data_IF_399893055569
#
_entry.id   IF_399893055569
#
_cell.length_a   1.000
_cell.length_b   1.000
_cell.length_c   1.000
_cell.angle_alpha   90.00
_cell.angle_beta   90.00
_cell.angle_gamma   90.00
#
_symmetry.space_group_name_H-M   'P 1'
#
loop_
_entity.id
_entity.type
_entity.pdbx_description
1 polymer ?
2 non-polymer ?
3 water ?
#
# COMPACT_ATOMS: atom_id res chain seq x y z
N UNK A 7 -29.06 2.22 -17.98
CA UNK A 7 -29.09 2.38 -16.49
C UNK A 7 -27.69 2.27 -15.82
N UNK A 8 -26.74 1.67 -16.55
CA UNK A 8 -25.42 1.31 -16.03
C UNK A 8 -24.42 1.37 -17.17
N UNK A 9 -23.30 2.07 -16.95
CA UNK A 9 -22.27 2.23 -17.98
C UNK A 9 -20.86 1.95 -17.45
N UNK A 10 -20.12 1.11 -18.16
CA UNK A 10 -18.74 0.75 -17.77
C UNK A 10 -17.69 1.49 -18.60
N UNK A 11 -16.84 2.27 -17.93
CA UNK A 11 -15.81 3.08 -18.61
C UNK A 11 -14.45 2.91 -17.93
N UNK A 12 -13.38 3.11 -18.70
CA UNK A 12 -12.03 3.25 -18.15
C UNK A 12 -11.65 4.71 -17.87
N UNK A 13 -10.85 4.92 -16.83
CA UNK A 13 -10.37 6.25 -16.50
C UNK A 13 -9.04 6.19 -15.74
N UNK A 14 -8.23 7.20 -16.00
CA UNK A 14 -7.02 7.49 -15.28
C UNK A 14 -7.31 8.17 -13.94
N UNK A 15 -6.67 7.68 -12.88
CA UNK A 15 -6.73 8.33 -11.56
C UNK A 15 -5.31 8.57 -11.06
N UNK A 16 -5.08 9.68 -10.37
CA UNK A 16 -3.78 9.89 -9.80
C UNK A 16 -3.88 9.52 -8.35
N UNK A 17 -3.23 8.42 -7.98
CA UNK A 17 -3.27 7.92 -6.61
C UNK A 17 -1.91 8.06 -5.96
N UNK A 18 -1.92 8.24 -4.63
CA UNK A 18 -0.74 8.27 -3.83
C UNK A 18 -0.34 6.84 -3.58
N UNK A 19 0.95 6.60 -3.76
CA UNK A 19 1.59 5.29 -3.60
C UNK A 19 2.67 5.41 -2.53
N UNK A 20 2.61 4.52 -1.55
CA UNK A 20 3.57 4.45 -0.48
C UNK A 20 4.45 3.27 -0.84
N UNK A 21 5.68 3.59 -1.16
CA UNK A 21 6.70 2.62 -1.48
C UNK A 21 7.37 2.16 -0.22
N UNK A 22 7.18 0.89 0.10
CA UNK A 22 7.74 0.35 1.31
C UNK A 22 9.08 -0.32 0.94
N UNK A 23 10.09 -0.13 1.81
CA UNK A 23 11.40 -0.77 1.64
C UNK A 23 11.64 -1.73 2.78
N UNK A 24 12.48 -2.74 2.55
CA UNK A 24 12.68 -3.79 3.53
C UNK A 24 13.20 -3.19 4.84
N UNK A 25 12.45 -3.38 5.93
CA UNK A 25 12.79 -2.88 7.27
C UNK A 25 11.98 -3.61 8.33
N UNK A 26 12.46 -3.56 9.57
CA UNK A 26 11.74 -4.11 10.73
C UNK A 26 10.35 -3.52 10.84
N UNK A 27 9.36 -4.35 11.19
CA UNK A 27 7.99 -3.88 11.43
C UNK A 27 7.92 -2.56 12.27
N UNK A 28 8.65 -2.50 13.39
CA UNK A 28 8.65 -1.26 14.20
C UNK A 28 9.34 -0.07 13.53
N UNK A 29 10.37 -0.33 12.73
CA UNK A 29 11.00 0.77 11.98
C UNK A 29 10.00 1.34 10.93
N UNK A 30 9.26 0.44 10.25
CA UNK A 30 8.23 0.83 9.26
C UNK A 30 7.15 1.71 9.94
N UNK A 31 6.62 1.25 11.07
CA UNK A 31 5.65 2.05 11.86
C UNK A 31 6.12 3.44 12.21
N UNK A 32 7.33 3.52 12.77
CA UNK A 32 8.01 4.79 13.07
C UNK A 32 8.14 5.73 11.85
N UNK A 33 8.61 5.17 10.73
CA UNK A 33 8.79 5.93 9.50
C UNK A 33 7.46 6.43 9.00
N UNK A 34 6.44 5.58 9.05
CA UNK A 34 5.10 6.03 8.60
C UNK A 34 4.56 7.17 9.47
N UNK A 35 4.69 7.05 10.79
CA UNK A 35 4.25 8.10 11.74
C UNK A 35 4.99 9.41 11.50
N UNK A 36 6.31 9.33 11.30
CA UNK A 36 7.10 10.51 11.04
C UNK A 36 6.67 11.18 9.76
N UNK A 37 6.29 10.40 8.75
CA UNK A 37 5.88 10.94 7.44
C UNK A 37 4.49 11.61 7.53
N UNK A 38 3.63 11.04 8.36
CA UNK A 38 2.31 11.61 8.60
C UNK A 38 2.43 12.97 9.33
N UNK A 39 3.30 13.05 10.33
CA UNK A 39 3.61 14.33 11.01
C UNK A 39 4.28 15.37 10.08
N UNK A 40 5.28 14.94 9.30
CA UNK A 40 5.92 15.82 8.31
C UNK A 40 4.94 16.35 7.25
N UNK A 41 4.14 15.47 6.66
CA UNK A 41 3.27 15.83 5.54
C UNK A 41 1.77 15.56 5.82
N UNK A 42 1.16 16.27 6.80
CA UNK A 42 -0.18 15.90 7.29
C UNK A 42 -1.26 16.10 6.24
N UNK A 43 -1.16 17.18 5.47
CA UNK A 43 -2.04 17.43 4.33
C UNK A 43 -2.11 16.26 3.32
N UNK A 44 -0.97 15.62 3.04
CA UNK A 44 -0.88 14.57 2.01
C UNK A 44 -1.18 13.18 2.58
N UNK A 45 -0.94 13.00 3.88
CA UNK A 45 -0.94 11.65 4.44
C UNK A 45 -1.94 11.35 5.52
N UNK A 46 -2.47 12.37 6.20
CA UNK A 46 -3.48 12.10 7.25
C UNK A 46 -4.71 11.47 6.62
N UNK A 47 -5.05 10.26 7.06
CA UNK A 47 -6.21 9.47 6.53
C UNK A 47 -6.15 9.20 5.03
N UNK A 48 -4.96 9.31 4.43
CA UNK A 48 -4.79 9.27 2.96
C UNK A 48 -5.23 7.92 2.40
N UNK A 49 -6.10 7.91 1.38
CA UNK A 49 -6.26 6.65 0.65
C UNK A 49 -4.97 6.39 -0.19
N UNK A 50 -4.38 5.20 -0.07
CA UNK A 50 -3.09 4.94 -0.73
C UNK A 50 -2.98 3.55 -1.36
N UNK A 51 -2.19 3.45 -2.43
CA UNK A 51 -1.72 2.16 -2.95
C UNK A 51 -0.38 1.87 -2.27
N UNK A 52 -0.20 0.64 -1.82
CA UNK A 52 1.04 0.20 -1.15
C UNK A 52 1.89 -0.51 -2.19
N UNK A 53 3.08 0.02 -2.45
CA UNK A 53 4.01 -0.66 -3.34
C UNK A 53 4.98 -1.51 -2.53
N UNK A 54 4.99 -2.83 -2.79
CA UNK A 54 5.81 -3.80 -2.08
C UNK A 54 7.00 -4.30 -2.95
N UNK A 55 7.33 -3.58 -4.01
CA UNK A 55 8.40 -4.10 -4.86
C UNK A 55 9.78 -4.05 -4.16
N UNK A 56 9.95 -3.15 -3.19
CA UNK A 56 11.19 -3.01 -2.44
C UNK A 56 11.30 -3.98 -1.26
N UNK A 57 10.31 -4.84 -1.09
CA UNK A 57 10.32 -5.79 0.02
C UNK A 57 10.88 -7.11 -0.46
N UNK A 58 11.43 -7.86 0.48
CA UNK A 58 12.06 -9.16 0.22
C UNK A 58 11.17 -10.27 0.75
N UNK A 59 11.01 -11.31 -0.07
CA UNK A 59 10.26 -12.51 0.31
C UNK A 59 11.01 -13.31 1.39
N UNK A 60 10.28 -13.88 2.37
CA UNK A 60 8.79 -13.86 2.53
C UNK A 60 8.25 -12.63 3.28
N UNK A 61 7.18 -12.04 2.76
CA UNK A 61 6.49 -10.94 3.46
C UNK A 61 5.38 -11.44 4.41
N UNK A 62 5.38 -10.96 5.65
CA UNK A 62 4.31 -11.22 6.62
C UNK A 62 3.21 -10.16 6.43
N UNK A 63 2.28 -10.46 5.54
CA UNK A 63 1.30 -9.47 5.12
C UNK A 63 0.21 -9.12 6.19
N UNK A 64 -0.30 -10.13 6.92
CA UNK A 64 -1.27 -9.73 7.94
C UNK A 64 -0.67 -8.71 8.88
N UNK A 65 0.60 -8.93 9.28
CA UNK A 65 1.28 -8.00 10.19
C UNK A 65 1.52 -6.62 9.58
N UNK A 66 2.01 -6.58 8.34
CA UNK A 66 2.30 -5.33 7.66
C UNK A 66 1.01 -4.53 7.41
N UNK A 67 -0.03 -5.24 6.99
CA UNK A 67 -1.34 -4.63 6.77
C UNK A 67 -1.83 -3.89 8.04
N UNK A 68 -1.80 -4.58 9.18
CA UNK A 68 -2.24 -4.04 10.47
C UNK A 68 -1.39 -2.83 10.89
N UNK A 69 -0.08 -2.85 10.58
CA UNK A 69 0.81 -1.69 10.84
C UNK A 69 0.48 -0.47 9.99
N UNK A 70 0.28 -0.65 8.70
CA UNK A 70 -0.11 0.45 7.81
C UNK A 70 -1.48 1.07 8.15
N UNK A 71 -2.51 0.24 8.32
CA UNK A 71 -3.85 0.75 8.65
C UNK A 71 -3.91 1.35 10.06
N UNK A 72 -3.15 0.77 11.01
CA UNK A 72 -2.97 1.31 12.38
C UNK A 72 -2.57 2.76 12.36
N UNK A 73 -2.02 3.24 11.25
CA UNK A 73 -1.58 4.65 11.15
C UNK A 73 -2.65 5.54 10.48
N UNK A 74 -3.76 4.93 10.09
CA UNK A 74 -4.84 5.68 9.44
C UNK A 74 -4.87 5.71 7.92
N UNK A 75 -3.81 5.22 7.29
CA UNK A 75 -3.77 5.11 5.84
C UNK A 75 -4.78 4.09 5.40
N UNK A 76 -5.52 4.40 4.35
CA UNK A 76 -6.53 3.48 3.84
C UNK A 76 -5.99 2.84 2.57
N UNK A 77 -5.88 1.52 2.60
CA UNK A 77 -5.21 0.79 1.54
C UNK A 77 -6.23 0.52 0.45
N UNK A 78 -6.04 1.20 -0.70
CA UNK A 78 -6.77 1.03 -1.96
C UNK A 78 -6.48 -0.31 -2.67
N UNK A 79 -5.20 -0.62 -2.79
CA UNK A 79 -4.74 -1.87 -3.35
C UNK A 79 -3.25 -1.96 -3.16
N UNK A 80 -2.62 -2.97 -3.77
CA UNK A 80 -1.17 -3.23 -3.60
C UNK A 80 -0.52 -3.35 -4.98
N UNK A 81 0.60 -2.65 -5.20
CA UNK A 81 1.29 -2.77 -6.48
C UNK A 81 2.68 -3.35 -6.32
N UNK A 82 3.26 -3.85 -7.42
CA UNK A 82 4.64 -4.39 -7.41
C UNK A 82 4.78 -5.75 -6.78
N UNK A 83 3.69 -6.47 -6.58
CA UNK A 83 3.78 -7.78 -5.98
C UNK A 83 4.29 -8.79 -7.03
N UNK A 84 5.36 -9.55 -6.72
CA UNK A 84 5.77 -10.64 -7.64
C UNK A 84 5.57 -11.98 -7.00
N UNK A 85 5.75 -12.03 -5.69
CA UNK A 85 5.72 -13.26 -4.94
C UNK A 85 4.32 -13.86 -4.98
N UNK A 86 4.23 -15.13 -5.35
CA UNK A 86 2.95 -15.83 -5.45
C UNK A 86 2.19 -15.96 -4.12
N UNK A 87 2.85 -16.39 -3.03
CA UNK A 87 2.10 -16.61 -1.76
C UNK A 87 1.77 -15.30 -1.06
N UNK A 88 2.50 -14.23 -1.40
CA UNK A 88 2.14 -12.90 -0.97
C UNK A 88 0.83 -12.50 -1.69
N UNK A 89 0.71 -12.75 -3.00
CA UNK A 89 -0.58 -12.55 -3.72
C UNK A 89 -1.78 -13.24 -3.05
N UNK A 90 -1.64 -14.53 -2.70
CA UNK A 90 -2.67 -15.31 -1.96
C UNK A 90 -3.13 -14.58 -0.68
N UNK A 91 -2.17 -14.19 0.17
CA UNK A 91 -2.41 -13.45 1.43
C UNK A 91 -3.15 -12.13 1.15
N UNK A 92 -2.83 -11.46 0.03
CA UNK A 92 -3.48 -10.19 -0.29
C UNK A 92 -4.95 -10.42 -0.75
N UNK A 93 -5.15 -11.43 -1.60
CA UNK A 93 -6.49 -11.80 -2.04
C UNK A 93 -7.38 -12.27 -0.90
N UNK A 94 -6.80 -13.00 0.08
CA UNK A 94 -7.56 -13.45 1.27
C UNK A 94 -8.29 -12.31 1.98
N UNK A 95 -7.73 -11.10 1.90
CA UNK A 95 -8.35 -9.88 2.42
C UNK A 95 -9.26 -9.21 1.38
N UNK A 96 -9.13 -9.62 0.12
CA UNK A 96 -9.94 -9.06 -0.93
C UNK A 96 -9.43 -7.72 -1.44
N UNK A 97 -8.14 -7.45 -1.23
CA UNK A 97 -7.54 -6.19 -1.71
C UNK A 97 -7.09 -6.32 -3.16
N UNK A 98 -7.38 -5.30 -4.00
CA UNK A 98 -6.93 -5.44 -5.39
C UNK A 98 -5.42 -5.34 -5.50
N UNK A 99 -4.86 -6.06 -6.46
CA UNK A 99 -3.49 -5.85 -6.92
C UNK A 99 -3.63 -4.95 -8.11
N UNK A 100 -2.73 -3.99 -8.23
CA UNK A 100 -2.87 -2.90 -9.18
C UNK A 100 -1.59 -2.74 -9.94
N UNK A 101 -1.71 -2.25 -11.16
CA UNK A 101 -0.56 -2.02 -12.01
C UNK A 101 -0.35 -0.50 -12.06
N UNK A 102 0.87 -0.07 -11.75
CA UNK A 102 1.19 1.34 -11.81
C UNK A 102 1.43 1.84 -13.23
N UNK A 103 1.23 3.14 -13.44
CA UNK A 103 1.55 3.80 -14.72
C UNK A 103 2.61 4.86 -14.49
N UNK A 104 2.72 5.80 -15.43
CA UNK A 104 3.72 6.89 -15.37
C UNK A 104 3.62 7.65 -14.03
N UNK A 105 4.73 8.24 -13.58
CA UNK A 105 4.72 9.08 -12.37
C UNK A 105 3.87 10.32 -12.65
N UNK A 106 3.08 10.73 -11.65
CA UNK A 106 2.19 11.88 -11.76
C UNK A 106 2.22 12.66 -10.44
X LIG B 1 6.29 -7.33 8.88
X LIG B 1 6.91 -8.34 9.34
X LIG B 1 5.55 -6.70 9.65
X LIG B 1 6.38 -6.83 7.45
X LIG B 1 7.79 -6.88 6.88
X LIG B 1 8.63 -6.05 7.71
X LIG B 1 7.74 -6.27 5.48
X LIG B 1 9.12 -6.44 4.92
X LIG B 1 9.99 -5.65 5.31
X LIG B 1 9.40 -7.38 4.13
X LIG B 1 8.32 -8.33 6.81
X LIG B 1 7.51 -9.24 6.53
X LIG B 1 9.52 -8.67 7.05
#
# INVERSE_FOLDING_TARGET
>A
MSLSNTPIELKGSSFTLSVVHLHEAEPEVIRQALEDKIAQAPAFLKHAPVVINVSGLESPVNWPELHKIVTSTGLRIIGVSGCKDASLKVEIDRMGLPLLTEGKEKAVRPAPEGHHHHHH
>B hetero
1 CIT C1 O1 O2 C2 C3 O7 C4 C5 O3 O4 C6 O5 O6
#
